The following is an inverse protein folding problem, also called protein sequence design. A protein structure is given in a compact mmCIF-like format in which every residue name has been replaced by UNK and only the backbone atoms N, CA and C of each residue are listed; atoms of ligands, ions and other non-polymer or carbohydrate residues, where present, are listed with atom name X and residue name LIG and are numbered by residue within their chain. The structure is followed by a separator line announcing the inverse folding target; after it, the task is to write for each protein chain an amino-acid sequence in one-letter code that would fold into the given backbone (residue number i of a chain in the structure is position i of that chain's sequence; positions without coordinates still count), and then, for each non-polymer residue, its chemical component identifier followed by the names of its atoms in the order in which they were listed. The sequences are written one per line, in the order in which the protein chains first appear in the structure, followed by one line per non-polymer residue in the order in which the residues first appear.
data_IF_558944653709
#
_entry.id   IF_558944653709
#
_cell.length_a   1.000
_cell.length_b   1.000
_cell.length_c   1.000
_cell.angle_alpha   90.00
_cell.angle_beta   90.00
_cell.angle_gamma   90.00
#
_symmetry.space_group_name_H-M   'P 1'
#
loop_
_entity.id
_entity.type
_entity.pdbx_description
1 polymer ?
#
# COMPACT_ATOMS: atom_id res chain seq x y z
N UNK A 1 7.19 0.90 16.04
CA UNK A 1 5.84 0.29 17.41
C UNK A 1 4.77 1.34 17.14
N UNK A 2 4.36 1.74 16.36
CA UNK A 2 3.22 2.46 16.43
C UNK A 2 2.06 1.98 15.47
N UNK A 3 1.95 1.28 14.42
CA UNK A 3 0.82 0.55 13.94
C UNK A 3 0.32 -0.67 14.05
N UNK A 4 1.16 -1.82 14.63
CA UNK A 4 0.74 -2.73 14.90
C UNK A 4 -0.08 -2.36 16.56
N UNK A 5 0.83 -1.70 17.28
CA UNK A 5 0.11 -1.09 18.79
C UNK A 5 -0.92 -0.29 18.34
N UNK A 6 -0.94 0.70 17.44
CA UNK A 6 -2.44 1.24 16.98
C UNK A 6 -3.30 0.34 16.97
N UNK A 7 -3.51 -0.59 15.51
CA UNK A 7 -4.36 -1.57 15.75
C UNK A 7 -5.01 -2.27 16.89
N UNK A 8 -3.67 -3.13 17.95
CA UNK A 8 -4.12 -3.60 18.89
C UNK A 8 -4.40 -2.61 19.76
N UNK A 9 -4.29 -1.32 19.66
CA UNK A 9 -4.93 -0.26 21.10
C UNK A 9 -5.86 0.31 20.17
N UNK A 10 -6.31 0.11 19.11
CA UNK A 10 -7.64 0.51 18.65
C UNK A 10 -8.53 -0.48 19.08
N UNK A 11 -8.30 -1.61 18.62
CA UNK A 11 -8.74 -2.60 19.12
C UNK A 11 -9.38 -2.36 20.74
N UNK A 12 -8.00 -2.51 21.59
CA UNK A 12 -8.41 -2.44 22.99
C UNK A 12 -9.34 -1.37 23.65
N UNK A 13 -8.87 0.31 23.18
CA UNK A 13 -9.52 1.00 23.27
C UNK A 13 -11.59 0.65 22.62
N UNK A 14 -11.29 0.19 21.54
CA UNK A 14 -12.64 -0.36 20.96
C UNK A 14 -13.59 -1.01 21.79
N UNK A 15 -12.77 -2.28 22.58
CA UNK A 15 -13.64 -3.22 22.69
C UNK A 15 -13.91 -2.64 24.91
N UNK A 16 -12.88 -2.19 24.83
CA UNK A 16 -13.46 -1.44 26.51
C UNK A 16 -13.71 -0.26 26.88
N UNK A 17 -13.97 0.69 25.91
CA UNK A 17 -14.73 1.96 25.78
C UNK A 17 -15.10 2.49 24.95
N UNK A 18 -14.78 2.25 23.27
CA UNK A 18 -15.93 2.89 22.45
C UNK A 18 -17.58 2.24 22.40
N UNK A 19 -17.03 0.49 22.37
CA UNK A 19 -18.78 0.32 22.27
C UNK A 19 -19.02 0.98 23.41
N UNK A 20 -18.94 0.10 24.40
CA UNK A 20 -19.52 0.23 25.75
C UNK A 20 -19.89 1.95 25.95
N UNK A 21 -19.90 3.34 25.70
CA UNK A 21 -20.22 4.24 25.63
C UNK A 21 -20.67 4.75 24.45
N UNK A 22 -20.53 4.20 23.72
CA UNK A 22 -21.80 4.50 22.31
C UNK A 22 -23.18 3.67 22.69
N UNK A 23 -23.48 2.47 23.02
CA UNK A 23 -24.52 2.03 23.85
C UNK A 23 -25.15 2.46 24.55
N UNK A 24 -24.62 3.24 26.10
CA UNK A 24 -24.48 4.08 26.37
C UNK A 24 -25.80 5.13 26.19
N UNK A 25 -24.58 5.88 25.69
CA UNK A 25 -25.02 7.19 24.81
C UNK A 25 -26.31 7.25 23.72
N UNK A 26 -26.48 6.22 23.00
CA UNK A 26 -27.85 5.85 22.50
C UNK A 26 -29.32 4.87 23.23
N UNK A 27 -28.91 4.87 24.31
CA UNK A 27 -30.13 4.29 25.51
C UNK A 27 -29.81 2.32 25.08
N UNK A 28 -28.65 1.58 24.55
CA UNK A 28 -28.77 0.27 24.53
C UNK A 28 -28.33 -0.04 25.37
N UNK A 29 -28.67 -1.65 25.64
CA UNK A 29 -27.59 -2.54 26.67
C UNK A 29 -26.65 -3.43 25.77
N UNK A 30 -25.95 -3.93 26.32
CA UNK A 30 -24.98 -4.86 25.62
C UNK A 30 -25.56 -6.26 25.37
N UNK A 31 -26.92 -6.37 25.65
CA UNK A 31 -27.63 -7.57 25.61
C UNK A 31 -28.61 -7.12 24.15
N UNK A 32 -28.55 -5.72 24.30
CA UNK A 32 -29.50 -5.66 22.80
C UNK A 32 -28.79 -5.20 21.58
N UNK A 33 -27.35 -5.19 21.75
CA UNK A 33 -26.49 -4.88 20.79
C UNK A 33 -25.08 -5.90 21.06
N UNK A 34 -25.00 -6.39 20.30
CA UNK A 34 -23.18 -7.27 19.92
C UNK A 34 -22.87 -6.97 18.65
N UNK A 35 -20.95 -6.46 18.30
CA UNK A 35 -20.94 -5.94 17.29
C UNK A 35 -19.73 -7.23 17.52
N UNK A 36 -19.43 -7.77 16.20
CA UNK A 36 -18.70 -8.80 16.23
C UNK A 36 -17.09 -8.44 16.21
N UNK A 37 -15.71 -9.02 16.42
CA UNK A 37 -14.92 -8.69 16.54
C UNK A 37 -14.25 -8.43 15.10
N UNK A 38 -15.17 -9.73 14.43
CA UNK A 38 -14.56 -9.83 12.68
C UNK A 38 -15.39 -8.37 11.76
N UNK A 39 -16.74 -7.73 12.61
CA UNK A 39 -17.63 -6.49 11.86
C UNK A 39 -16.31 -5.42 12.34
N UNK A 40 -15.91 -5.40 13.34
CA UNK A 40 -15.12 -4.43 13.49
C UNK A 40 -13.55 -4.34 12.96
N UNK A 41 -13.14 -5.32 13.02
CA UNK A 41 -11.86 -5.66 12.20
C UNK A 41 -12.03 -5.02 10.38
N UNK A 42 -13.75 -5.30 10.03
CA UNK A 42 -13.91 -4.79 8.74
C UNK A 42 -14.08 -3.36 8.95
N UNK A 43 -14.90 -2.98 9.35
CA UNK A 43 -15.53 -1.43 10.05
C UNK A 43 -14.01 -0.60 9.90
N UNK A 44 -12.60 -0.99 10.55
CA UNK A 44 -11.18 -0.25 10.89
C UNK A 44 -11.21 -0.20 9.28
N UNK A 45 -11.13 -1.85 8.28
CA UNK A 45 -10.32 -2.32 7.08
C UNK A 45 -11.27 -1.22 6.10
N UNK A 46 -12.59 -1.17 5.59
CA UNK A 46 -12.90 -0.64 4.62
C UNK A 46 -13.84 0.48 5.08
N UNK A 47 -14.48 0.85 5.94
CA UNK A 47 -15.04 1.87 6.27
C UNK A 47 -14.16 3.54 7.11
N UNK A 48 -13.16 2.64 7.94
CA UNK A 48 -12.45 4.47 8.06
C UNK A 48 -10.96 4.21 7.58
N UNK A 49 -10.26 4.86 7.58
CA UNK A 49 -9.07 6.10 6.75
C UNK A 49 -8.44 6.38 7.53
N UNK A 50 -7.87 6.25 8.89
CA UNK A 50 -7.36 7.38 10.19
C UNK A 50 -6.29 6.74 10.74
N UNK A 51 -5.70 7.99 11.19
CA UNK A 51 -4.14 8.05 12.36
C UNK A 51 -5.18 7.41 13.34
N UNK A 52 -6.13 7.66 14.13
CA UNK A 52 -6.90 7.75 15.38
C UNK A 52 -8.06 6.73 15.58
N UNK A 53 -8.90 7.36 16.17
CA UNK A 53 -10.25 6.51 16.54
C UNK A 53 -11.71 7.30 16.15
N UNK A 54 -11.34 8.42 15.99
CA UNK A 54 -12.52 9.45 15.70
C UNK A 54 -13.97 8.54 15.06
N UNK A 55 -13.56 8.38 13.32
CA UNK A 55 -14.08 7.63 12.19
C UNK A 55 -14.45 6.87 13.07
N UNK A 56 -13.96 5.67 13.41
CA UNK A 56 -14.27 4.59 14.22
C UNK A 56 -15.25 4.82 15.03
N UNK A 57 -15.01 5.81 16.04
CA UNK A 57 -16.19 5.86 17.40
C UNK A 57 -17.82 6.52 16.03
N UNK A 58 -17.33 6.87 15.39
CA UNK A 58 -18.43 7.71 14.78
C UNK A 58 -19.27 6.61 14.03
N UNK A 59 -18.32 5.52 13.31
CA UNK A 59 -18.92 4.33 12.77
C UNK A 59 -19.75 3.33 13.59
N UNK A 60 -19.31 2.90 15.01
CA UNK A 60 -19.96 2.72 15.96
C UNK A 60 -21.26 3.44 16.74
N UNK A 61 -21.40 4.95 16.51
CA UNK A 61 -22.28 5.34 16.66
C UNK A 61 -23.58 5.15 16.00
N UNK A 62 -23.21 5.21 14.12
CA UNK A 62 -24.04 5.48 13.21
C UNK A 62 -24.73 3.22 13.60
N UNK A 63 -24.21 2.80 13.52
CA UNK A 63 -24.65 1.00 13.97
C UNK A 63 -25.98 1.26 15.10
N UNK A 64 -25.32 2.00 16.45
CA UNK A 64 -25.72 1.82 17.79
C UNK A 64 -27.29 2.91 17.43
N UNK A 65 -27.49 4.07 16.47
CA UNK A 65 -28.29 4.50 16.31
C UNK A 65 -29.29 4.03 15.18
N UNK A 66 -28.69 3.15 14.55
CA UNK A 66 -29.64 1.96 13.66
C UNK A 66 -30.04 1.15 14.33
N UNK A 67 -28.98 0.74 15.38
CA UNK A 67 -29.77 -0.61 15.99
C UNK A 67 -31.02 -0.31 16.97
N UNK A 68 -30.85 1.06 17.51
CA UNK A 68 -31.48 1.48 18.46
C UNK A 68 -33.39 2.03 17.79
N UNK A 69 -33.43 2.14 16.96
CA UNK A 69 -34.52 2.35 15.93
C UNK A 69 -34.81 1.11 15.44
N UNK A 70 -34.17 -0.32 15.14
CA UNK A 70 -34.50 -1.14 15.35
C UNK A 70 -35.49 -1.97 16.16
N UNK A 71 -34.50 -1.86 17.63
CA UNK A 71 -35.05 -2.22 18.79
C UNK A 71 -36.58 -1.94 18.82
N UNK A 72 -36.87 0.07 18.78
CA UNK A 72 -37.29 0.28 19.25
C UNK A 72 -39.00 0.13 18.04
N UNK A 73 -38.49 0.42 16.93
CA UNK A 73 -39.98 -0.18 15.73
C UNK A 73 -40.06 -1.47 15.88
N UNK A 74 -39.06 -2.22 15.82
CA UNK A 74 -39.02 -3.94 15.24
C UNK A 74 -39.29 -5.00 16.60
N UNK A 75 -39.90 -4.34 17.99
CA UNK A 75 -39.30 -5.23 18.79
C UNK A 75 -38.68 -6.32 18.86
N UNK A 76 -37.28 -5.75 18.34
CA UNK A 76 -35.96 -6.70 18.56
C UNK A 76 -35.98 -6.84 20.05
N UNK A 77 -35.51 -8.14 20.17
CA UNK A 77 -34.80 -7.76 21.82
C UNK A 77 -33.26 -7.87 21.77
N UNK A 78 -32.75 -8.24 20.40
CA UNK A 78 -31.20 -8.41 20.38
C UNK A 78 -30.28 -8.47 18.95
N UNK A 79 -29.72 -7.78 18.61
CA UNK A 79 -29.05 -7.55 17.50
C UNK A 79 -27.62 -7.76 17.12
N UNK A 80 -27.80 -8.81 16.57
CA UNK A 80 -26.10 -9.05 16.25
C UNK A 80 -25.14 -8.47 14.69
N UNK A 81 -24.51 -7.84 14.81
CA UNK A 81 -24.01 -6.74 13.92
C UNK A 81 -22.45 -7.89 13.44
N UNK A 82 -22.53 -7.99 12.31
CA UNK A 82 -21.79 -9.14 11.68
C UNK A 82 -20.99 -8.47 10.77
N UNK A 83 -19.76 -8.95 9.96
CA UNK A 83 -19.23 -8.50 8.72
C UNK A 83 -20.05 -8.51 7.40
N UNK A 84 -21.03 -9.70 7.66
CA UNK A 84 -21.62 -9.83 6.45
C UNK A 84 -22.88 -8.62 6.21
N UNK A 85 -23.64 -8.04 7.33
CA UNK A 85 -24.91 -7.51 7.40
C UNK A 85 -24.34 -6.11 7.65
N UNK A 86 -22.96 -5.51 7.70
CA UNK A 86 -22.26 -4.58 7.98
C UNK A 86 -22.80 -2.93 7.06
N UNK A 87 -22.87 -3.48 5.73
CA UNK A 87 -23.38 -2.70 4.75
C UNK A 87 -25.03 -2.31 5.34
N UNK A 88 -25.70 -2.77 5.59
CA UNK A 88 -27.07 -2.56 6.11
C UNK A 88 -27.08 -1.32 7.11
N UNK A 89 -25.77 -1.16 8.04
CA UNK A 89 -25.47 -0.15 9.17
C UNK A 89 -25.00 0.87 8.47
N UNK A 90 -23.57 0.74 7.64
CA UNK A 90 -22.79 1.71 7.52
C UNK A 90 -23.06 2.00 5.72
N UNK A 91 -23.38 1.37 5.26
CA UNK A 91 -23.76 1.58 3.16
C UNK A 91 -22.49 0.48 3.22
N UNK A 92 -22.42 1.28 1.57
CA UNK A 92 -20.76 0.37 0.58
C UNK A 92 -19.61 0.45 1.76
N UNK A 93 -19.00 -0.14 1.68
CA UNK A 93 -17.05 0.30 1.36
C UNK A 93 -16.75 1.23 0.96
N UNK A 94 -15.99 2.17 1.97
CA UNK A 94 -15.30 3.31 0.86
C UNK A 94 -13.98 3.70 1.14
N UNK A 95 -13.41 2.24 1.60
CA UNK A 95 -11.85 1.76 1.50
C UNK A 95 -11.68 0.37 0.89
N UNK A 96 -10.92 0.68 0.03
CA UNK A 96 -10.76 -0.18 -1.43
C UNK A 96 -9.10 -0.41 -0.88
N UNK A 97 -8.80 -1.24 -0.83
CA UNK A 97 -6.78 -1.70 -1.09
C UNK A 97 -7.19 -2.63 -2.50
N UNK A 98 -6.46 -2.62 -3.47
CA UNK A 98 -6.31 -2.69 -4.77
C UNK A 98 -5.23 -3.64 -4.38
N UNK A 99 -6.03 -5.08 -4.66
CA UNK A 99 -5.51 -6.62 -4.28
C UNK A 99 -4.11 -6.31 -5.78
N UNK A 100 -3.03 -6.96 -5.64
CA UNK A 100 -2.07 -6.91 -6.75
C UNK A 100 -2.81 -7.89 -7.63
N UNK A 101 -2.32 -7.73 -8.79
CA UNK A 101 -3.34 -8.61 -10.29
C UNK A 101 -2.45 -9.22 -10.31
N UNK A 102 -3.19 -10.04 -11.39
CA UNK A 102 -2.62 -11.88 -11.64
C UNK A 102 -1.56 -11.71 -12.89
N UNK A 103 -1.71 -10.14 -13.41
CA UNK A 103 -0.80 -10.50 -14.87
C UNK A 103 0.06 -10.10 -14.49
N UNK A 104 1.25 -10.30 -15.21
CA UNK A 104 2.76 -9.84 -15.25
C UNK A 104 2.54 -8.81 -16.59
N UNK A 105 2.53 -7.39 -16.00
CA UNK A 105 3.20 -6.11 -16.92
C UNK A 105 4.11 -5.51 -17.24
N UNK A 106 4.01 -4.92 -18.66
CA UNK A 106 5.06 -3.78 -18.64
C UNK A 106 5.21 -2.89 -18.46
N UNK A 107 5.70 -2.07 -18.27
CA UNK A 107 6.02 -0.83 -17.02
C UNK A 107 5.63 -0.33 -16.02
N UNK A 108 4.34 -1.19 -15.26
CA UNK A 108 3.95 -1.42 -14.44
C UNK A 108 4.63 -2.04 -13.07
N UNK A 109 4.48 -1.45 -11.83
CA UNK A 109 5.18 -1.78 -10.61
C UNK A 109 4.89 -1.50 -9.51
N UNK A 110 4.51 -2.24 -8.32
CA UNK A 110 4.07 -1.93 -7.21
C UNK A 110 5.01 -1.43 -6.06
N UNK A 111 5.10 -0.11 -5.74
CA UNK A 111 6.09 0.10 -4.81
C UNK A 111 4.79 0.67 -3.24
N UNK A 112 5.78 0.71 -2.15
CA UNK A 112 5.15 0.60 -1.00
C UNK A 112 5.24 2.18 -0.46
N UNK A 113 4.17 2.78 -0.05
CA UNK A 113 4.69 4.06 0.92
C UNK A 113 3.85 3.96 2.37
N UNK A 114 4.24 5.19 2.94
CA UNK A 114 4.08 5.57 4.46
C UNK A 114 3.55 6.69 4.36
N UNK A 115 2.61 6.81 4.63
CA UNK A 115 1.44 7.95 4.82
C UNK A 115 0.86 8.47 6.32
N UNK A 116 0.54 9.19 6.97
CA UNK A 116 0.08 9.57 8.03
C UNK A 116 -0.75 8.41 8.79
N UNK A 117 -1.78 7.97 7.89
CA UNK A 117 -2.67 6.86 8.33
C UNK A 117 -2.42 5.81 8.32
N UNK A 118 -1.27 5.11 7.83
CA UNK A 118 -0.42 3.85 8.01
C UNK A 118 0.30 3.60 6.66
N UNK A 119 0.54 2.70 6.37
CA UNK A 119 0.68 1.90 5.10
C UNK A 119 0.10 2.33 3.75
N UNK A 120 0.53 2.45 2.16
CA UNK A 120 -0.40 2.25 1.24
C UNK A 120 0.71 1.48 -0.06
N UNK A 121 0.12 1.21 -1.09
CA UNK A 121 1.05 0.67 -2.21
C UNK A 121 0.52 1.69 -3.14
N UNK A 122 1.51 1.76 -3.73
CA UNK A 122 1.62 2.96 -4.80
C UNK A 122 2.01 1.90 -6.32
N UNK A 123 1.25 2.25 -7.18
CA UNK A 123 1.24 1.77 -8.44
C UNK A 123 2.17 2.41 -9.58
N UNK A 124 3.04 2.15 -9.96
CA UNK A 124 3.99 3.07 -11.13
C UNK A 124 3.90 3.11 -12.03
N UNK A 125 3.53 3.73 -12.98
CA UNK A 125 3.41 3.34 -14.80
C UNK A 125 4.20 4.26 -15.44
N UNK A 126 4.91 3.45 -16.23
CA UNK A 126 5.70 3.94 -17.21
C UNK A 126 5.62 3.50 -18.51
N UNK A 127 5.68 4.79 -18.90
CA UNK A 127 5.12 4.65 -20.68
C UNK A 127 6.02 5.22 -21.67
N UNK A 128 6.23 4.64 -22.70
CA UNK A 128 7.30 5.05 -23.75
C UNK A 128 7.16 5.27 -24.88
N UNK A 129 7.35 6.55 -25.78
CA UNK A 129 6.63 6.43 -27.33
C UNK A 129 8.03 7.36 -27.82
N UNK A 130 7.77 7.45 -29.09
CA UNK A 130 8.26 8.38 -29.92
C UNK A 130 8.75 9.94 -29.13
N UNK A 131 10.09 10.60 -29.20
CA UNK A 131 10.09 11.26 -28.94
C UNK A 131 11.62 12.18 -28.56
N UNK A 132 11.35 12.99 -27.71
CA UNK A 132 13.26 14.13 -27.99
C UNK A 132 13.88 13.47 -26.87
N UNK A 133 13.81 12.66 -26.04
CA UNK A 133 14.41 12.08 -24.83
C UNK A 133 13.88 12.55 -23.25
N UNK A 134 12.93 13.07 -23.75
CA UNK A 134 12.07 13.74 -22.26
C UNK A 134 11.34 13.34 -21.33
N UNK A 135 11.81 13.31 -20.05
CA UNK A 135 11.45 12.64 -18.82
C UNK A 135 10.57 13.55 -18.26
N UNK A 136 8.80 12.79 -18.62
CA UNK A 136 7.17 13.49 -18.29
C UNK A 136 7.13 12.65 -16.99
N UNK A 137 6.69 13.56 -16.20
CA UNK A 137 5.92 13.47 -14.60
C UNK A 137 5.26 13.54 -14.04
N UNK A 138 4.17 12.67 -13.87
CA UNK A 138 2.79 13.03 -13.01
C UNK A 138 2.23 12.34 -12.22
N UNK A 139 1.32 13.09 -11.67
CA UNK A 139 0.83 12.17 -10.05
C UNK A 139 1.15 12.93 -8.81
N UNK A 140 1.20 14.17 -8.99
CA UNK A 140 1.39 14.94 -7.56
C UNK A 140 2.74 14.48 -6.48
N UNK A 141 3.63 14.41 -7.41
CA UNK A 141 5.02 14.11 -7.36
C UNK A 141 5.67 15.12 -6.40
N UNK A 142 6.22 15.05 -5.22
CA UNK A 142 7.09 16.40 -4.73
C UNK A 142 8.80 16.21 -5.50
N UNK A 143 9.06 17.05 -4.66
CA UNK A 143 10.67 17.64 -5.17
C UNK A 143 11.52 16.48 -5.16
N UNK A 144 11.71 15.94 -4.05
CA UNK A 144 12.29 14.55 -3.19
C UNK A 144 12.26 13.45 -4.39
N UNK A 145 10.52 13.23 -4.42
CA UNK A 145 10.22 12.22 -5.20
C UNK A 145 10.75 12.18 -6.60
N UNK A 146 10.91 13.52 -7.54
CA UNK A 146 11.11 13.80 -8.95
C UNK A 146 12.49 13.90 -9.41
N UNK A 147 13.49 14.13 -8.20
CA UNK A 147 14.92 13.89 -7.85
C UNK A 147 14.78 12.49 -8.18
N UNK A 148 14.60 11.61 -7.47
CA UNK A 148 14.59 10.17 -7.20
C UNK A 148 14.58 9.56 -8.04
N UNK A 149 13.33 10.30 -9.18
CA UNK A 149 13.31 9.74 -10.65
C UNK A 149 14.02 9.99 -11.51
N UNK A 150 14.41 11.13 -11.33
CA UNK A 150 16.08 11.54 -12.47
C UNK A 150 17.05 10.39 -11.88
N UNK A 151 16.91 10.12 -10.82
CA UNK A 151 18.56 9.30 -10.51
C UNK A 151 18.07 7.96 -10.92
N UNK A 152 16.84 7.67 -10.88
CA UNK A 152 16.14 6.11 -11.75
C UNK A 152 16.47 5.95 -13.27
N UNK A 153 16.25 7.08 -13.55
CA UNK A 153 16.29 7.16 -15.03
C UNK A 153 17.93 7.36 -15.29
N UNK A 154 18.49 8.17 -14.93
CA UNK A 154 19.93 7.66 -15.24
C UNK A 154 20.77 6.34 -15.26
N UNK A 155 20.54 6.13 -14.08
CA UNK A 155 20.75 4.55 -13.70
C UNK A 155 19.96 3.69 -14.79
N UNK A 156 18.68 3.63 -15.45
CA UNK A 156 18.49 3.00 -16.31
C UNK A 156 19.30 3.32 -17.45
N UNK A 157 19.73 4.69 -17.76
CA UNK A 157 20.29 4.67 -19.12
C UNK A 157 21.80 4.12 -18.79
N UNK A 158 22.53 4.26 -17.81
CA UNK A 158 23.63 3.41 -17.64
C UNK A 158 23.39 2.05 -18.22
N UNK A 159 22.44 1.54 -17.69
CA UNK A 159 22.66 -0.35 -17.94
C UNK A 159 21.88 -0.71 -19.15
N UNK A 160 21.30 0.19 -20.11
CA UNK A 160 20.06 -0.18 -20.79
C UNK A 160 20.65 -0.89 -21.61
N UNK A 161 22.26 -1.27 -22.10
CA UNK A 161 22.92 -1.79 -23.35
C UNK A 161 23.00 -3.25 -23.19
N UNK A 162 23.16 -3.52 -21.16
CA UNK A 162 23.34 -4.72 -20.89
C UNK A 162 21.96 -5.37 -21.24
N UNK A 163 20.99 -5.24 -21.70
CA UNK A 163 19.32 -5.58 -21.43
C UNK A 163 19.18 -5.18 -22.89
N UNK A 164 20.27 -5.06 -24.27
CA UNK A 164 19.76 -4.78 -25.71
C UNK A 164 19.31 -3.93 -26.26
N UNK A 165 19.03 -2.77 -25.30
CA UNK A 165 18.61 -1.32 -25.56
C UNK A 165 19.81 -0.64 -26.21
N UNK A 166 19.84 0.18 -27.33
CA UNK A 166 20.19 0.99 -28.60
C UNK A 166 20.84 1.83 -28.18
N UNK A 167 21.77 2.66 -27.90
CA UNK A 167 22.76 3.70 -27.81
C UNK A 167 21.84 4.56 -27.76
N UNK A 168 21.09 4.78 -28.84
CA UNK A 168 20.58 6.24 -28.89
C UNK A 168 18.71 6.04 -28.96
N UNK A 169 18.29 4.96 -28.38
CA UNK A 169 17.00 5.11 -27.95
C UNK A 169 16.40 5.79 -26.86
N UNK A 170 16.98 6.41 -25.29
CA UNK A 170 16.66 7.69 -25.28
C UNK A 170 17.04 9.03 -25.72
N UNK A 171 17.35 9.45 -27.09
CA UNK A 171 17.15 10.51 -27.66
C UNK A 171 15.86 10.47 -28.56
N UNK A 172 15.81 9.46 -29.12
CA UNK A 172 14.37 9.22 -30.03
C UNK A 172 13.14 8.96 -29.41
N UNK A 173 13.07 8.80 -27.83
CA UNK A 173 11.58 8.12 -26.91
C UNK A 173 12.04 9.12 -25.98
N UNK A 174 10.73 9.68 -25.47
CA UNK A 174 10.06 10.08 -24.32
C UNK A 174 9.69 8.99 -23.76
N UNK A 175 9.89 9.25 -22.49
CA UNK A 175 9.38 8.37 -21.12
C UNK A 175 8.51 9.31 -20.08
N UNK A 176 7.39 8.64 -20.22
CA UNK A 176 6.17 9.68 -19.24
C UNK A 176 6.39 8.75 -17.90
N UNK A 177 6.62 8.99 -16.95
CA UNK A 177 6.39 8.12 -15.53
C UNK A 177 5.30 8.84 -14.90
N UNK A 178 3.93 7.69 -14.51
CA UNK A 178 2.89 8.37 -13.94
C UNK A 178 2.56 8.02 -12.15
N UNK A 179 2.25 8.39 -11.41
CA UNK A 179 1.88 7.70 -10.06
C UNK A 179 0.36 8.27 -9.80
N UNK A 180 -0.85 6.66 -10.29
CA UNK A 180 -2.02 7.31 -10.12
C UNK A 180 -2.51 7.88 -8.50
N UNK A 181 -3.68 8.16 -8.47
CA UNK A 181 -4.20 8.77 -7.37
C UNK A 181 -3.47 10.43 -7.06
N UNK A 182 -4.03 11.15 -8.22
CA UNK A 182 -3.48 12.21 -8.51
C UNK A 182 -4.34 13.52 -7.37
N UNK A 183 -4.48 13.17 -6.81
CA UNK A 183 -5.77 13.91 -5.63
C UNK A 183 -4.52 13.60 -4.49
N UNK A 184 -3.89 12.71 -4.10
CA UNK A 184 -3.26 12.73 -3.07
C UNK A 184 -1.22 12.93 -3.09
N UNK A 185 -0.60 13.89 -2.60
CA UNK A 185 0.32 14.33 -2.82
C UNK A 185 1.52 13.41 -2.48
N UNK A 186 2.81 13.05 -2.99
CA UNK A 186 3.58 11.88 -2.67
C UNK A 186 4.76 12.76 -3.16
N UNK A 187 5.63 12.24 -1.98
CA UNK A 187 6.94 12.34 -2.06
C UNK A 187 8.20 11.48 -0.89
N UNK A 188 9.18 11.80 -1.41
CA UNK A 188 10.85 10.81 -0.51
C UNK A 188 11.19 10.07 -1.74
N UNK A 189 12.30 9.71 -1.66
CA UNK A 189 13.21 8.72 -2.17
C UNK A 189 13.06 7.29 -2.29
N UNK A 190 12.13 6.52 -1.40
CA UNK A 190 11.89 5.12 -1.20
C UNK A 190 11.08 4.56 -1.82
N UNK A 191 10.86 5.23 -3.01
CA UNK A 191 9.80 4.41 -4.58
C UNK A 191 11.52 4.27 -5.64
N UNK A 192 12.75 4.75 -5.48
CA UNK A 192 13.02 4.80 -5.87
C UNK A 192 13.78 3.53 -7.21
N UNK A 193 13.60 2.44 -6.61
CA UNK A 193 14.39 1.41 -7.08
C UNK A 193 12.54 0.76 -7.95
N UNK A 194 11.71 1.33 -7.42
CA UNK A 194 10.20 0.99 -8.03
C UNK A 194 10.17 1.50 -9.47
N UNK A 195 10.72 3.27 -9.50
CA UNK A 195 10.58 3.97 -10.78
C UNK A 195 11.42 2.94 -11.56
N UNK A 196 13.31 2.42 -10.81
CA UNK A 196 13.78 2.63 -12.10
C UNK A 196 13.37 1.08 -12.69
N UNK A 197 12.95 0.08 -12.01
CA UNK A 197 12.33 -1.09 -12.34
C UNK A 197 11.27 -0.93 -13.33
N UNK A 198 10.52 0.21 -13.13
CA UNK A 198 9.35 0.63 -13.95
C UNK A 198 9.70 1.12 -15.61
N UNK A 199 10.89 2.00 -15.28
CA UNK A 199 11.40 2.84 -16.14
C UNK A 199 12.03 1.25 -17.52
N UNK A 200 12.85 0.64 -16.83
CA UNK A 200 13.49 -0.41 -17.25
C UNK A 200 12.92 -1.41 -17.76
N UNK A 201 11.64 -1.90 -17.39
CA UNK A 201 10.51 -2.89 -18.01
C UNK A 201 9.60 -2.05 -19.14
N UNK A 202 10.08 -0.52 -19.21
CA UNK A 202 8.88 -0.47 -20.21
C UNK A 202 10.17 -0.29 -21.36
N UNK A 203 11.40 0.23 -21.47
CA UNK A 203 12.11 0.20 -22.30
C UNK A 203 12.44 -0.58 -22.87
N UNK A 204 12.72 -1.96 -22.13
CA UNK A 204 13.24 -3.38 -22.54
C UNK A 204 12.00 -3.95 -23.05
N UNK A 205 10.76 -4.10 -22.83
CA UNK A 205 9.66 -4.52 -22.75
C UNK A 205 9.12 -5.48 -21.98
N UNK A 206 10.09 -6.01 -21.60
CA UNK A 206 10.12 -7.16 -20.76
C UNK A 206 9.12 -6.78 -18.93
N UNK A 207 8.12 -7.73 -19.11
CA UNK A 207 7.41 -8.35 -17.72
C UNK A 207 7.56 -8.08 -16.65
N UNK A 208 7.02 -7.29 -15.66
CA UNK A 208 7.40 -7.24 -13.86
C UNK A 208 6.29 -8.42 -13.78
N UNK A 209 6.71 -9.41 -12.81
CA UNK A 209 5.98 -9.92 -11.90
C UNK A 209 4.62 -9.62 -11.15
N UNK A 210 3.51 -10.06 -11.10
CA UNK A 210 2.25 -9.33 -10.61
C UNK A 210 2.21 -9.16 -8.99
N UNK A 211 2.47 -10.45 -8.76
CA UNK A 211 2.67 -9.77 -6.59
C UNK A 211 3.58 -9.48 -5.90
N UNK A 212 4.85 -9.14 -6.84
CA UNK A 212 5.64 -8.55 -6.26
C UNK A 212 5.29 -6.74 -6.23
N UNK A 213 6.62 -6.62 -4.47
CA UNK A 213 6.06 -5.12 -4.29
C UNK A 213 7.73 -4.68 -3.96
N UNK A 214 8.12 -3.91 -4.20
CA UNK A 214 9.28 -3.15 -3.60
C UNK A 214 9.38 -1.77 -3.10
N UNK A 215 10.21 -1.36 -2.25
CA UNK A 215 10.93 -0.27 -1.93
C UNK A 215 12.05 -0.07 -1.15
N UNK A 216 13.02 0.85 -1.51
CA UNK A 216 14.18 1.43 -1.60
C UNK A 216 14.65 2.46 -2.26
N UNK A 217 15.46 3.23 -1.82
CA UNK A 217 16.08 4.29 -2.58
C UNK A 217 17.09 3.90 -3.59
N UNK A 218 17.29 4.54 -4.74
CA UNK A 218 18.44 3.95 -5.65
C UNK A 218 19.27 5.21 -5.87
N UNK A 219 20.69 4.42 -5.84
CA UNK A 219 21.60 5.96 -6.23
C UNK A 219 21.90 5.49 -7.50
N UNK A 220 22.58 6.39 -8.25
CA UNK A 220 23.29 6.40 -9.58
C UNK A 220 24.27 5.66 -9.97
N UNK A 221 24.47 4.51 -9.12
CA UNK A 221 25.11 3.29 -9.01
C UNK A 221 24.69 2.16 -9.10
N UNK A 222 23.15 2.33 -8.88
CA UNK A 222 22.33 0.78 -8.58
C UNK A 222 22.38 0.64 -6.74
N UNK A 223 23.41 0.96 -6.06
CA UNK A 223 23.17 0.72 -4.95
C UNK A 223 21.93 1.02 -4.49
N UNK A 224 21.45 0.11 -3.32
CA UNK A 224 19.74 0.09 -3.30
C UNK A 224 19.86 0.56 -1.09
N UNK A 225 19.20 1.66 -0.88
CA UNK A 225 19.67 2.36 0.03
C UNK A 225 18.75 1.97 1.22
N UNK A 226 18.80 1.99 2.48
CA UNK A 226 17.59 1.92 3.29
C UNK A 226 16.46 2.75 3.46
N UNK A 227 15.31 2.92 3.88
CA UNK A 227 13.98 3.52 4.04
C UNK A 227 13.76 3.44 5.47
N UNK A 228 12.66 4.22 5.88
CA UNK A 228 11.80 4.34 6.89
C UNK A 228 10.32 3.94 6.52
N UNK A 229 9.71 3.45 7.78
CA UNK A 229 8.34 3.23 7.96
C UNK A 229 8.47 1.55 6.93
N UNK A 230 9.07 1.06 7.47
CA UNK A 230 9.03 -0.04 7.01
C UNK A 230 8.18 -1.41 7.36
N UNK A 231 7.85 -1.17 8.06
CA UNK A 231 6.48 -1.84 8.87
C UNK A 231 5.14 -1.47 8.78
N UNK A 232 4.43 -0.26 8.36
CA UNK A 232 3.32 0.23 7.23
C UNK A 232 3.08 0.00 6.34
N UNK A 233 4.28 -0.08 6.07
CA UNK A 233 4.77 -0.97 3.94
C UNK A 233 4.29 -2.44 4.14
N UNK A 234 5.07 -3.06 4.91
CA UNK A 234 4.64 -4.66 4.54
C UNK A 234 3.22 -4.76 5.11
N UNK A 235 2.90 -4.13 6.41
CA UNK A 235 1.25 -4.54 6.45
C UNK A 235 0.20 -3.89 5.06
N UNK A 236 1.00 -2.53 4.68
CA UNK A 236 0.11 -2.75 3.42
C UNK A 236 0.43 -3.39 2.30
N UNK A 237 1.63 -4.31 1.92
CA UNK A 237 1.98 -4.84 1.07
C UNK A 237 1.09 -6.47 1.55
N UNK A 238 0.90 -6.76 2.34
CA UNK A 238 -0.02 -8.01 3.23
C UNK A 238 -1.17 -7.87 2.79
N UNK A 239 -1.98 -6.33 3.16
CA UNK A 239 -3.33 -6.23 2.48
C UNK A 239 -3.47 -5.90 1.17
N UNK A 240 -2.52 -5.81 0.41
CA UNK A 240 -2.89 -6.03 -1.18
C UNK A 240 -2.49 -7.33 -1.43
N UNK A 241 -2.15 -8.61 -0.80
CA UNK A 241 -1.89 -9.79 -1.16
C UNK A 241 -0.81 -9.83 -2.11
N UNK A 242 0.38 -9.26 -1.81
CA UNK A 242 1.61 -9.15 -2.39
C UNK A 242 2.42 -10.58 -1.74
N UNK A 243 2.98 -11.43 -2.81
CA UNK A 243 3.52 -12.54 -2.31
C UNK A 243 5.30 -12.23 -2.01
N UNK A 244 5.74 -11.20 -2.85
CA UNK A 244 7.06 -11.41 -2.58
C UNK A 244 7.02 -9.45 -1.95
N UNK A 245 8.64 -9.28 -1.58
CA UNK A 245 8.27 -7.72 -1.53
C UNK A 245 10.06 -7.90 -0.73
N UNK A 246 10.43 -6.80 -1.66
CA UNK A 246 12.03 -6.66 -2.02
C UNK A 246 11.93 -5.24 -1.35
N UNK A 247 13.30 -5.67 -0.14
CA UNK A 247 13.51 -4.67 0.62
C UNK A 247 15.05 -4.48 0.65
N UNK A 248 15.12 -3.07 0.92
CA UNK A 248 16.97 -2.78 1.04
C UNK A 248 17.53 -3.62 2.39
N UNK A 249 18.84 -4.19 2.14
CA UNK A 249 19.29 -5.22 3.09
C UNK A 249 19.71 -4.79 4.53
N UNK A 250 19.61 -3.37 4.58
CA UNK A 250 20.38 -2.77 5.72
C UNK A 250 19.24 -2.77 6.71
N UNK A 251 17.54 -2.50 5.95
CA UNK A 251 16.15 -2.67 6.68
C UNK A 251 15.91 -3.93 7.65
N UNK A 252 16.90 -5.06 7.36
CA UNK A 252 16.91 -6.79 7.95
C UNK A 252 16.24 -7.22 9.21
N UNK A 253 17.39 -5.62 10.42
CA UNK A 253 17.07 -5.58 11.20
C UNK A 253 15.43 -5.23 11.90
N UNK A 254 15.10 -4.17 11.00
CA UNK A 254 13.45 -3.24 11.07
C UNK A 254 12.70 -4.72 10.92
N UNK A 255 12.99 -5.57 10.09
CA UNK A 255 12.30 -6.53 9.55
C UNK A 255 11.80 -7.86 10.77
N UNK A 256 13.11 -8.39 11.46
CA UNK A 256 13.36 -8.97 12.57
C UNK A 256 12.37 -8.85 13.73
N UNK A 257 12.76 -7.67 13.81
CA UNK A 257 11.87 -6.57 15.28
C UNK A 257 10.28 -7.01 14.77
N UNK A 258 9.83 -7.34 14.25
CA UNK A 258 8.29 -7.48 13.32
C UNK A 258 7.83 -8.90 14.04
N UNK A 259 6.20 -8.52 14.57
CA UNK A 259 5.98 -9.86 14.89
C UNK A 259 5.82 -10.49 13.17
N UNK A 260 5.69 -12.05 13.80
CA UNK A 260 6.11 -13.15 12.29
C UNK A 260 4.15 -13.33 11.87
N UNK A 261 3.52 -12.42 12.76
CA UNK A 261 2.44 -12.05 11.41
C UNK A 261 2.38 -11.32 10.65
N UNK A 262 2.71 -10.27 10.98
CA UNK A 262 3.18 -9.36 9.93
C UNK A 262 3.84 -9.87 8.28
N UNK A 263 4.93 -10.61 8.55
CA UNK A 263 5.74 -11.01 7.45
C UNK A 263 4.72 -12.61 6.79
N UNK A 264 3.83 -12.83 7.54
CA UNK A 264 3.37 -14.60 7.22
C UNK A 264 2.68 -14.03 5.89
N UNK A 265 2.94 -15.60 5.07
CA UNK A 265 2.06 -15.24 3.66
C UNK A 265 3.18 -14.60 2.30
N UNK A 266 4.20 -13.94 2.76
CA UNK A 266 5.16 -12.96 1.97
C UNK A 266 6.52 -13.70 1.93
N UNK A 267 7.21 -13.38 1.31
CA UNK A 267 8.93 -13.89 0.49
C UNK A 267 9.37 -12.35 0.90
N UNK A 268 10.00 -12.41 2.22
CA UNK A 268 11.03 -11.26 2.40
C UNK A 268 12.10 -10.98 1.72
N UNK A 269 12.72 -10.64 0.36
CA UNK A 269 14.04 -10.47 -0.34
C UNK A 269 14.66 -8.80 -0.14
N UNK A 270 15.93 -9.21 0.84
CA UNK A 270 17.01 -8.50 0.87
C UNK A 270 18.06 -7.85 0.05
N UNK A 271 17.87 -6.98 -0.91
CA UNK A 271 17.87 -6.43 -1.78
C UNK A 271 19.78 -5.41 -1.37
N UNK A 272 20.84 -5.38 -2.12
CA UNK A 272 21.67 -4.68 -1.69
C UNK A 272 22.06 -3.47 -3.15
N UNK A 273 21.62 -4.37 -4.20
CA UNK A 273 21.69 -3.70 -5.58
C UNK A 273 20.94 -4.02 -6.98
N UNK A 274 20.22 -2.79 -7.59
CA UNK A 274 19.30 -2.86 -8.92
C UNK A 274 19.38 -4.05 -9.77
N UNK A 275 20.57 -5.12 -9.65
CA UNK A 275 20.64 -6.12 -11.00
C UNK A 275 20.15 -7.69 -9.94
N UNK A 276 20.00 -7.12 -8.20
CA UNK A 276 19.20 -8.19 -7.94
C UNK A 276 17.36 -8.19 -7.58
N UNK A 277 17.52 -6.63 -7.45
CA UNK A 277 15.79 -6.67 -8.06
C UNK A 277 15.44 -6.91 -9.63
N UNK A 278 16.23 -6.57 -10.49
CA UNK A 278 16.12 -6.99 -11.62
C UNK A 278 15.99 -8.45 -11.74
N UNK A 279 16.75 -9.08 -11.09
CA UNK A 279 16.38 -10.50 -11.00
C UNK A 279 15.15 -11.25 -10.11
N UNK A 280 14.64 -10.52 -9.22
CA UNK A 280 14.02 -10.98 -8.62
C UNK A 280 12.76 -10.43 -9.00
N UNK A 281 12.44 -9.46 -9.83
CA UNK A 281 11.06 -8.22 -9.99
C UNK A 281 10.76 -8.86 -11.59
N UNK A 282 11.86 -9.48 -12.15
CA UNK A 282 11.44 -9.60 -13.58
C UNK A 282 10.69 -11.11 -14.17
N UNK A 283 9.59 -11.12 -14.90
CA UNK A 283 9.65 -12.47 -15.82
C UNK A 283 10.87 -12.89 -16.47
N UNK A 284 11.39 -14.52 -15.44
CA UNK A 284 12.57 -14.76 -16.47
C UNK A 284 12.59 -15.45 -17.60
N UNK A 285 13.50 -14.81 -18.80
CA UNK A 285 13.84 -15.33 -19.93
C UNK A 285 13.88 -16.53 -19.96
N UNK A 286 12.76 -17.07 -21.15
CA UNK A 286 12.96 -18.92 -21.66
C UNK A 286 14.28 -18.72 -22.44
#
# INVERSE_FOLDING_TARGET
LHTAYRRQRQMCIRDSYLIPKQLEKNGLSKEQLNITGSALEKMIHSYTREAGVRNLERRVGDICRKAAREVLEKKKTSIRVTERNLDHYLGREKVFFDAAGNEAQVGIVRGLAWTSVGGDTLQIEVNVMPGKGVLQMTGQMGDVMKESAQIALTYVRSVASDYGVKENYFEKHDIHLHIPEGAVPKDGPSAGITMATAMLSAVTGRKVLPRVAMTGEVTLRGHVLMIGGLKEKLLAARMAQVEKVLVPAKNQPDVEELSKEITKGMEIVYIKEMNEVIREAFVPEK
#
